data_IF_475505094904
#
_entry.id   IF_475505094904
#
_cell.length_a   1.000
_cell.length_b   1.000
_cell.length_c   1.000
_cell.angle_alpha   90.00
_cell.angle_beta   90.00
_cell.angle_gamma   90.00
#
_symmetry.space_group_name_H-M   'P 1'
#
loop_
_entity.id
_entity.type
_entity.pdbx_description
1 polymer ?
#
# COMPACT_ATOMS: atom_id res chain seq x y z
N UNK A 1 47.91 -32.63 0.57
CA UNK A 1 47.02 -33.43 0.41
C UNK A 1 47.42 -34.02 -0.91
N UNK A 2 46.94 -35.26 -1.22
CA UNK A 2 47.18 -35.80 -2.14
C UNK A 2 45.93 -35.65 -3.40
N UNK A 3 46.54 -35.88 -4.98
CA UNK A 3 45.65 -35.16 -5.63
C UNK A 3 44.32 -35.17 -5.64
N UNK A 4 44.14 -37.14 -5.47
CA UNK A 4 42.59 -37.90 -5.45
C UNK A 4 41.68 -37.20 -4.02
N UNK A 5 42.81 -36.52 -3.11
CA UNK A 5 41.75 -36.05 -2.38
C UNK A 5 41.11 -34.61 -2.05
N UNK A 6 41.82 -34.16 -2.91
CA UNK A 6 41.58 -32.81 -3.83
C UNK A 6 40.64 -32.96 -4.55
N UNK A 7 40.65 -33.60 -5.78
CA UNK A 7 39.63 -33.80 -6.43
C UNK A 7 38.11 -33.88 -5.64
N UNK A 8 38.35 -35.01 -5.00
CA UNK A 8 37.14 -35.56 -4.30
C UNK A 8 36.99 -34.16 -3.46
N UNK A 9 37.40 -33.29 -2.31
CA UNK A 9 37.17 -32.33 -2.17
C UNK A 9 36.50 -31.22 -3.07
N UNK A 10 37.00 -30.87 -4.14
CA UNK A 10 36.44 -29.87 -5.22
C UNK A 10 35.01 -30.56 -5.55
N UNK A 11 34.75 -31.66 -5.92
CA UNK A 11 33.90 -32.60 -6.12
C UNK A 11 32.47 -32.53 -5.15
N UNK A 12 32.69 -32.67 -3.79
CA UNK A 12 31.87 -32.37 -3.01
C UNK A 12 32.04 -30.60 -2.85
N UNK A 13 32.06 -29.88 -2.54
CA UNK A 13 31.84 -28.38 -3.05
C UNK A 13 31.27 -28.14 -4.18
N UNK A 14 31.56 -28.62 -5.27
CA UNK A 14 30.70 -28.04 -6.72
C UNK A 14 28.83 -28.89 -6.48
N UNK A 15 28.92 -30.01 -5.81
CA UNK A 15 27.34 -30.85 -5.15
C UNK A 15 26.92 -29.92 -4.24
N UNK A 16 27.88 -29.34 -3.38
CA UNK A 16 27.17 -28.87 -2.30
C UNK A 16 26.76 -27.05 -2.94
N UNK A 17 27.69 -26.70 -3.85
CA UNK A 17 27.06 -25.46 -4.66
C UNK A 17 26.31 -25.42 -5.34
N UNK A 18 26.01 -26.90 -6.00
CA UNK A 18 24.68 -27.18 -7.18
C UNK A 18 23.34 -27.45 -6.25
N UNK A 19 23.33 -27.89 -5.37
CA UNK A 19 22.54 -28.29 -4.23
C UNK A 19 22.21 -27.42 -3.59
N UNK A 20 23.07 -26.38 -3.34
CA UNK A 20 22.97 -25.02 -2.72
C UNK A 20 21.67 -24.39 -3.33
N UNK A 21 22.11 -24.28 -4.73
CA UNK A 21 21.56 -23.48 -5.58
C UNK A 21 20.19 -23.89 -5.89
N UNK A 22 19.97 -25.35 -6.26
CA UNK A 22 18.56 -26.01 -6.22
C UNK A 22 17.87 -26.04 -5.09
N UNK A 23 18.14 -25.62 -4.16
CA UNK A 23 17.49 -25.79 -2.80
C UNK A 23 17.01 -24.10 -2.63
N UNK A 24 17.75 -23.09 -3.04
CA UNK A 24 17.91 -21.61 -2.76
C UNK A 24 16.68 -21.24 -4.38
N UNK A 25 16.28 -22.13 -5.18
CA UNK A 25 15.34 -22.22 -6.39
C UNK A 25 14.15 -22.65 -5.99
N UNK A 26 13.93 -23.82 -5.07
CA UNK A 26 12.69 -24.98 -5.07
C UNK A 26 12.50 -24.49 -3.70
N UNK A 27 13.16 -24.29 -2.80
CA UNK A 27 13.24 -24.44 -0.89
C UNK A 27 13.58 -23.19 -0.90
N UNK A 28 13.50 -21.88 -1.39
CA UNK A 28 14.37 -20.48 -0.32
C UNK A 28 13.71 -20.55 1.28
N UNK A 29 12.81 -20.78 1.89
CA UNK A 29 12.86 -20.76 2.94
C UNK A 29 13.93 -22.01 3.90
N UNK A 30 14.45 -23.37 3.14
CA UNK A 30 15.10 -24.29 3.82
C UNK A 30 16.55 -23.32 3.46
N UNK A 31 16.65 -22.85 2.56
CA UNK A 31 17.98 -22.04 2.13
C UNK A 31 18.64 -21.13 3.20
N UNK A 32 17.59 -20.21 3.54
CA UNK A 32 17.45 -18.86 4.40
C UNK A 32 18.39 -19.97 5.49
N UNK A 33 17.36 -20.73 6.18
CA UNK A 33 17.50 -20.99 7.46
C UNK A 33 18.86 -21.92 7.97
N UNK A 34 19.24 -22.66 6.65
CA UNK A 34 20.81 -23.51 6.46
C UNK A 34 21.71 -22.73 6.42
N UNK A 35 21.91 -21.83 5.71
CA UNK A 35 23.12 -20.77 5.31
C UNK A 35 22.86 -19.66 5.17
N UNK A 36 21.93 -18.54 4.93
CA UNK A 36 21.73 -17.44 4.75
C UNK A 36 21.35 -17.24 6.43
N UNK A 37 20.82 -17.47 7.39
CA UNK A 37 20.61 -17.21 8.32
C UNK A 37 22.05 -17.00 8.85
N UNK A 38 22.67 -18.15 9.38
CA UNK A 38 24.04 -18.54 10.24
C UNK A 38 24.98 -17.16 9.51
N UNK A 39 25.01 -17.21 8.36
CA UNK A 39 25.75 -15.91 7.40
C UNK A 39 25.46 -14.53 7.93
N UNK A 40 24.04 -13.94 7.77
CA UNK A 40 23.38 -12.98 7.96
C UNK A 40 23.72 -12.64 9.61
N UNK A 41 23.72 -13.44 10.62
CA UNK A 41 23.40 -13.19 11.72
C UNK A 41 25.09 -13.18 12.50
N UNK A 42 26.17 -13.96 11.60
CA UNK A 42 28.05 -13.65 11.79
C UNK A 42 27.60 -12.56 11.91
N UNK A 43 27.56 -12.14 10.32
CA UNK A 43 27.68 -10.56 9.80
C UNK A 43 26.93 -9.42 10.45
N UNK A 44 26.10 -9.72 10.94
CA UNK A 44 25.47 -8.79 12.51
C UNK A 44 26.20 -8.63 13.50
N UNK A 45 26.76 -9.57 14.27
CA UNK A 45 27.79 -10.04 15.54
C UNK A 45 28.93 -9.11 15.13
N UNK A 46 29.69 -9.78 14.12
CA UNK A 46 30.86 -8.91 14.10
C UNK A 46 30.79 -8.05 13.47
N UNK A 47 30.29 -7.30 12.20
CA UNK A 47 29.87 -5.85 12.10
C UNK A 47 29.21 -4.67 13.06
N UNK A 48 28.42 -5.07 14.05
CA UNK A 48 27.79 -4.13 14.66
C UNK A 48 28.36 -3.06 15.12
N UNK A 49 29.70 -3.63 16.00
CA UNK A 49 30.62 -2.53 16.68
C UNK A 49 31.42 -1.21 15.73
N UNK A 50 31.43 -2.01 14.58
CA UNK A 50 31.97 -0.77 13.52
C UNK A 50 31.03 -0.03 12.73
N UNK A 51 29.73 -0.68 12.85
CA UNK A 51 28.64 0.01 12.17
C UNK A 51 28.61 1.16 12.97
N UNK A 52 28.05 0.88 13.67
CA UNK A 52 27.69 1.64 15.08
C UNK A 52 28.77 3.10 15.06
N UNK A 53 29.66 3.02 15.58
CA UNK A 53 30.96 3.92 15.20
C UNK A 53 30.67 4.52 14.03
N UNK A 54 30.53 4.10 13.10
CA UNK A 54 30.71 4.91 11.98
C UNK A 54 29.53 5.67 11.26
N UNK A 55 28.70 5.45 11.72
CA UNK A 55 27.11 5.72 11.63
C UNK A 55 26.47 6.73 13.02
N UNK A 56 27.85 7.06 13.67
CA UNK A 56 26.86 7.76 14.64
C UNK A 56 25.85 7.07 15.81
N UNK A 57 25.67 5.75 16.16
CA UNK A 57 24.73 4.77 16.99
C UNK A 57 25.65 4.85 18.00
N UNK A 58 26.75 5.43 18.16
CA UNK A 58 27.76 5.07 19.51
C UNK A 58 27.76 6.43 19.99
N UNK A 59 27.94 6.04 21.35
CA UNK A 59 27.78 7.29 22.74
C UNK A 59 29.07 7.86 23.15
N UNK A 60 29.66 8.82 23.13
CA UNK A 60 30.93 9.47 24.14
C UNK A 60 30.50 9.67 25.30
N UNK A 61 31.24 8.97 26.35
CA UNK A 61 31.03 9.15 27.82
C UNK A 61 31.76 10.60 28.06
N UNK A 62 31.39 11.65 28.53
CA UNK A 62 31.90 12.86 28.93
C UNK A 62 33.44 12.11 29.17
N UNK A 63 34.80 12.44 29.55
CA UNK A 63 35.80 12.45 30.52
C UNK A 63 35.59 12.64 31.85
N UNK A 64 35.63 11.86 33.03
CA UNK A 64 35.92 12.53 34.17
C UNK A 64 36.84 13.89 34.37
N UNK A 65 36.32 14.61 35.30
CA UNK A 65 37.44 15.56 35.60
C UNK A 65 37.51 15.44 36.77
N UNK A 66 38.58 15.30 37.15
CA UNK A 66 38.94 15.35 38.59
C UNK A 66 39.81 16.93 38.92
N UNK A 67 39.72 17.15 39.98
CA UNK A 67 40.71 18.51 40.45
C UNK A 67 41.25 17.92 41.68
N UNK A 68 42.76 17.79 41.35
CA UNK A 68 43.98 17.76 42.03
C UNK A 68 44.48 18.56 42.74
N UNK A 69 44.37 19.09 43.73
CA UNK A 69 45.15 20.54 44.07
C UNK A 69 44.19 21.75 43.48
N UNK A 70 44.50 22.76 42.68
CA UNK A 70 44.48 23.56 41.73
C UNK A 70 44.18 23.38 40.70
N UNK A 71 45.05 21.81 40.14
CA UNK A 71 44.99 21.61 38.54
C UNK A 71 43.69 20.33 38.42
N UNK A 72 42.95 21.06 37.09
CA UNK A 72 41.74 20.11 36.55
C UNK A 72 42.70 19.21 35.36
N UNK A 73 43.02 18.26 36.26
CA UNK A 73 43.16 16.92 35.36
C UNK A 73 42.13 16.12 34.55
N UNK A 74 41.97 16.10 32.86
CA UNK A 74 41.05 16.19 32.06
C UNK A 74 41.51 14.60 31.46
N UNK A 75 40.54 13.70 32.21
CA UNK A 75 40.92 12.23 31.62
C UNK A 75 41.08 11.64 30.34
N UNK A 76 41.80 10.45 30.05
CA UNK A 76 41.84 9.99 28.71
C UNK A 76 40.27 10.13 27.96
N UNK A 77 40.27 10.63 26.42
CA UNK A 77 39.10 10.81 25.63
C UNK A 77 38.50 9.09 25.38
N UNK A 78 37.44 9.15 26.34
CA UNK A 78 36.49 7.90 26.71
C UNK A 78 35.99 7.36 24.97
N UNK A 79 36.90 5.81 25.40
CA UNK A 79 36.11 5.09 23.95
C UNK A 79 34.75 5.39 23.53
N UNK A 80 33.97 5.52 22.16
CA UNK A 80 32.56 5.68 21.81
C UNK A 80 32.21 3.94 22.32
N UNK A 81 31.33 4.03 23.10
CA UNK A 81 30.38 2.83 23.79
C UNK A 81 29.25 2.55 22.49
N UNK A 82 29.22 1.44 21.68
CA UNK A 82 28.53 0.78 20.82
C UNK A 82 26.95 -0.11 21.70
N UNK A 83 25.72 0.81 20.94
CA UNK A 83 24.47 0.15 22.04
C UNK A 83 24.53 -1.43 21.83
N UNK A 84 24.15 -1.99 23.37
CA UNK A 84 24.15 -3.44 23.03
C UNK A 84 22.85 -3.97 22.27
N UNK A 85 23.47 -4.96 21.15
CA UNK A 85 22.16 -5.88 20.40
C UNK A 85 21.93 -7.24 21.32
N UNK A 86 20.84 -7.76 21.04
CA UNK A 86 20.35 -9.28 21.19
C UNK A 86 21.14 -9.73 20.06
N UNK A 87 20.93 -11.11 20.47
CA UNK A 87 21.50 -12.14 19.28
C UNK A 87 20.39 -12.03 18.27
N UNK A 88 20.72 -11.85 17.13
CA UNK A 88 19.85 -12.27 15.72
C UNK A 88 18.81 -12.94 15.80
N UNK A 89 17.68 -13.16 16.21
CA UNK A 89 16.80 -14.08 15.89
C UNK A 89 15.95 -14.23 14.57
N UNK A 90 16.37 -15.66 14.02
CA UNK A 90 15.47 -15.38 12.28
C UNK A 90 14.31 -15.58 12.29
N UNK A 91 13.66 -15.05 11.30
CA UNK A 91 12.51 -14.98 10.97
C UNK A 91 12.05 -15.94 9.35
N UNK A 92 10.90 -15.97 8.81
CA UNK A 92 10.96 -16.58 7.85
C UNK A 92 11.77 -16.12 6.46
N UNK A 93 11.41 -14.37 6.80
CA UNK A 93 12.05 -13.88 5.34
C UNK A 93 13.58 -12.99 5.43
N UNK A 94 13.96 -13.21 6.90
CA UNK A 94 14.83 -12.60 7.56
C UNK A 94 15.27 -12.79 8.94
N UNK A 95 15.88 -11.84 9.92
CA UNK A 95 16.15 -11.63 11.04
C UNK A 95 15.70 -10.84 11.62
N UNK A 96 15.71 -10.25 13.00
CA UNK A 96 15.44 -9.79 13.98
C UNK A 96 16.52 -9.27 15.09
N UNK A 97 16.54 -7.88 15.31
CA UNK A 97 17.83 -7.67 16.31
C UNK A 97 17.13 -6.41 17.42
N UNK A 98 17.66 -6.64 18.73
CA UNK A 98 16.75 -5.61 19.73
C UNK A 98 17.98 -5.04 20.06
N UNK A 99 18.24 -3.72 19.64
CA UNK A 99 18.79 -2.92 20.44
C UNK A 99 18.16 -2.30 21.86
N UNK A 100 19.31 -1.88 22.71
CA UNK A 100 19.40 -0.93 24.13
C UNK A 100 19.50 0.22 23.34
N UNK A 101 18.64 1.38 23.14
CA UNK A 101 19.20 2.71 23.21
C UNK A 101 20.00 2.92 24.12
N UNK A 102 20.69 3.74 23.90
CA UNK A 102 21.62 4.88 25.11
C UNK A 102 20.73 6.05 25.66
N UNK A 103 21.08 6.74 26.88
CA UNK A 103 20.51 7.60 27.37
C UNK A 103 20.98 8.50 25.72
N UNK A 104 19.65 9.48 25.69
CA UNK A 104 19.81 11.14 24.72
C UNK A 104 19.45 10.23 22.93
N UNK A 105 19.15 9.17 22.97
CA UNK A 105 19.72 8.74 21.38
C UNK A 105 17.89 8.48 21.20
N UNK A 106 17.92 8.54 20.16
CA UNK A 106 15.82 8.56 19.51
C UNK A 106 16.26 7.35 18.40
N UNK A 107 15.40 7.00 18.05
CA UNK A 107 14.83 5.55 17.15
C UNK A 107 15.50 6.25 15.60
N UNK A 108 15.09 7.45 15.30
CA UNK A 108 15.61 8.39 14.19
C UNK A 108 16.96 8.12 13.84
N UNK A 109 18.02 8.14 14.81
CA UNK A 109 19.49 8.25 14.28
C UNK A 109 19.62 6.52 13.78
N UNK A 110 18.82 5.83 13.84
CA UNK A 110 18.74 4.31 13.82
C UNK A 110 18.18 4.00 12.30
N UNK A 111 17.27 5.10 12.15
CA UNK A 111 16.35 5.09 10.75
C UNK A 111 17.15 5.53 9.46
N UNK A 112 18.04 6.26 9.61
CA UNK A 112 19.44 7.52 8.75
C UNK A 112 20.62 6.34 8.54
N UNK A 113 20.45 5.38 9.95
CA UNK A 113 21.66 4.13 9.44
C UNK A 113 21.18 3.82 9.02
N UNK A 114 19.99 2.79 8.30
CA UNK A 114 18.94 1.76 7.95
C UNK A 114 20.38 1.18 6.81
N UNK A 115 20.45 2.30 5.91
CA UNK A 115 20.80 1.73 4.47
C UNK A 115 22.26 1.16 4.78
N UNK A 116 23.47 1.45 5.89
CA UNK A 116 24.71 1.12 6.28
C UNK A 116 24.32 -0.31 6.36
N UNK A 117 23.41 -0.23 7.53
CA UNK A 117 23.24 -1.93 7.68
C UNK A 117 22.57 -3.00 6.89
N UNK A 118 21.95 -2.34 5.84
CA UNK A 118 21.91 -3.44 5.15
C UNK A 118 22.88 -3.55 4.06
N UNK A 119 23.70 -2.77 3.67
CA UNK A 119 25.39 -3.40 3.21
C UNK A 119 26.14 -3.78 4.00
N UNK A 120 26.37 -3.75 5.34
CA UNK A 120 26.72 -4.38 6.13
C UNK A 120 26.53 -5.89 6.37
N UNK A 121 25.02 -6.10 6.62
CA UNK A 121 24.96 -7.50 6.81
C UNK A 121 24.41 -7.72 5.39
N UNK A 122 24.55 -7.60 4.42
CA UNK A 122 24.32 -7.91 3.10
C UNK A 122 22.55 -8.57 3.32
N UNK A 123 21.92 -7.69 3.48
CA UNK A 123 20.33 -7.82 3.97
C UNK A 123 19.55 -7.22 2.39
N UNK A 124 18.56 -7.76 2.51
CA UNK A 124 18.01 -6.28 0.98
C UNK A 124 17.38 -5.06 1.91
N UNK A 125 16.92 -5.28 3.20
CA UNK A 125 16.25 -4.35 3.57
C UNK A 125 16.44 -4.29 5.47
N UNK A 126 16.71 -3.30 5.97
CA UNK A 126 16.66 -2.99 7.14
C UNK A 126 15.35 -1.96 7.85
N UNK A 127 14.47 -2.85 8.57
CA UNK A 127 13.41 -1.45 8.80
C UNK A 127 13.51 -1.23 10.16
N UNK A 128 13.31 -0.10 10.82
CA UNK A 128 13.64 0.50 12.14
C UNK A 128 12.33 0.40 12.59
N UNK A 129 12.22 -0.12 14.00
CA UNK A 129 10.21 0.06 15.19
C UNK A 129 10.91 0.38 16.37
N UNK A 130 10.54 1.35 17.04
CA UNK A 130 10.12 1.56 18.33
C UNK A 130 9.02 0.78 19.55
N UNK A 131 9.41 -0.39 20.11
CA UNK A 131 7.81 -1.10 20.21
C UNK A 131 7.82 -0.42 21.51
N UNK A 132 9.09 0.33 22.27
CA UNK A 132 8.42 0.35 23.43
C UNK A 132 9.83 1.41 23.76
N UNK A 133 9.37 2.64 24.69
CA UNK A 133 10.45 3.95 24.88
C UNK A 133 12.06 3.06 25.41
N UNK A 134 13.45 3.65 24.41
CA UNK A 134 14.51 3.09 24.99
C UNK A 134 14.67 1.51 24.43
N UNK A 135 13.82 0.89 23.09
CA UNK A 135 14.80 -0.47 22.81
C UNK A 135 14.42 0.32 20.84
N UNK A 136 14.79 -0.05 20.36
CA UNK A 136 14.92 -0.08 18.76
C UNK A 136 15.07 -1.78 18.81
N UNK A 137 13.66 -1.98 17.37
CA UNK A 137 13.57 -3.40 16.57
C UNK A 137 13.81 -3.30 15.35
N UNK A 138 15.22 -3.59 15.09
CA UNK A 138 16.02 -3.72 13.66
C UNK A 138 15.11 -5.46 13.35
N UNK A 139 14.33 -4.99 12.14
CA UNK A 139 13.96 -6.26 11.14
C UNK A 139 14.88 -6.01 9.95
N UNK A 140 15.65 -7.49 9.77
CA UNK A 140 16.74 -6.68 8.36
C UNK A 140 16.00 -8.28 7.49
N UNK A 141 15.25 -7.93 6.12
CA UNK A 141 14.69 -8.97 5.37
C UNK A 141 15.89 -9.41 4.62
N UNK A 142 15.88 -10.64 4.49
CA UNK A 142 17.43 -11.16 3.59
C UNK A 142 16.83 -11.24 2.26
N UNK A 143 15.85 -11.11 1.29
CA UNK A 143 15.70 -11.24 0.34
C UNK A 143 14.84 -10.25 -0.19
N UNK A 144 14.02 -9.98 -1.26
CA UNK A 144 13.04 -9.07 -1.83
C UNK A 144 11.45 -9.83 -2.06
N UNK A 145 10.64 -9.71 -0.26
CA UNK A 145 9.40 -10.38 -0.16
C UNK A 145 8.41 -10.30 -1.31
N UNK A 146 8.45 -9.42 -1.93
CA UNK A 146 7.60 -8.98 -3.67
C UNK A 146 8.26 -9.34 -4.25
N UNK A 147 9.25 -10.31 -4.73
CA UNK A 147 9.70 -10.99 -5.77
C UNK A 147 8.12 -12.50 -6.18
N UNK A 148 8.28 -12.48 -4.95
CA UNK A 148 8.02 -14.12 -4.58
C UNK A 148 6.67 -13.53 -3.84
N UNK A 149 5.50 -13.06 -3.69
CA UNK A 149 4.55 -12.56 -2.60
C UNK A 149 3.94 -14.57 -2.50
N UNK A 150 4.54 -14.89 -1.35
CA UNK A 150 3.27 -16.41 -0.56
C UNK A 150 1.85 -15.80 -0.64
N UNK A 151 0.98 -16.81 -0.56
CA UNK A 151 -0.61 -16.13 -0.37
C UNK A 151 -0.80 -16.14 0.73
N UNK A 152 -1.03 -14.60 0.81
CA UNK A 152 -1.02 -13.94 2.32
C UNK A 152 -2.40 -14.36 2.36
N UNK A 153 -2.70 -14.44 3.38
CA UNK A 153 -4.78 -14.37 4.09
C UNK A 153 -4.79 -13.23 5.08
N UNK A 154 -5.75 -12.92 5.11
CA UNK A 154 -6.62 -12.20 5.76
C UNK A 154 -8.24 -12.29 6.00
N UNK A 155 -8.33 -12.30 7.15
CA UNK A 155 -9.90 -12.44 7.21
C UNK A 155 -11.07 -11.97 6.55
N UNK A 156 -12.05 -12.56 6.09
CA UNK A 156 -12.95 -12.09 5.34
C UNK A 156 -14.04 -10.98 6.12
N UNK A 157 -13.90 -10.27 5.88
CA UNK A 157 -14.96 -8.82 6.76
C UNK A 157 -15.42 -7.81 5.35
N UNK A 158 -16.62 -7.53 5.81
CA UNK A 158 -17.24 -6.66 4.89
C UNK A 158 -16.45 -5.80 4.38
N UNK A 159 -16.38 -5.34 3.24
CA UNK A 159 -16.17 -4.08 2.46
C UNK A 159 -14.44 -4.23 2.73
N UNK A 160 -14.09 -5.02 2.86
CA UNK A 160 -12.34 -5.57 3.03
C UNK A 160 -12.05 -6.80 1.30
N UNK A 161 -10.89 -5.96 0.61
CA UNK A 161 -10.33 -6.51 -0.19
C UNK A 161 -8.61 -6.77 0.10
N UNK A 162 -8.55 -8.27 0.02
CA UNK A 162 -6.99 -8.64 -0.15
C UNK A 162 -6.80 -8.72 -1.42
N UNK A 163 -5.50 -7.34 -1.49
CA UNK A 163 -5.80 -7.03 -2.58
C UNK A 163 -4.12 -7.71 -2.88
N UNK A 164 -3.05 -7.99 -2.34
CA UNK A 164 -1.79 -8.34 -2.21
C UNK A 164 -0.77 -8.75 -1.19
N UNK A 165 0.47 -8.66 -1.25
CA UNK A 165 1.39 -8.96 -0.16
C UNK A 165 2.35 -7.54 0.29
N UNK A 166 2.65 -7.03 1.31
CA UNK A 166 3.18 -5.93 1.72
C UNK A 166 4.66 -6.55 1.77
N UNK A 167 5.60 -5.67 1.65
CA UNK A 167 6.88 -5.51 1.95
C UNK A 167 7.57 -6.41 3.64
N UNK A 168 6.28 -6.50 3.96
CA UNK A 168 6.53 -6.91 5.58
C UNK A 168 6.37 -8.34 5.42
N UNK A 169 6.01 -9.03 4.60
CA UNK A 169 5.06 -10.24 4.31
C UNK A 169 4.11 -10.55 4.82
N UNK A 170 3.51 -9.08 5.37
CA UNK A 170 1.88 -9.39 6.05
C UNK A 170 0.92 -9.49 4.65
N UNK A 171 -0.01 -9.47 4.80
CA UNK A 171 -1.48 -9.37 4.14
C UNK A 171 -1.60 -7.74 3.69
N UNK A 172 -1.80 -7.34 2.83
CA UNK A 172 -1.93 -6.01 1.89
C UNK A 172 -3.52 -6.40 1.73
N UNK A 173 -4.54 -5.45 2.94
CA UNK A 173 -6.20 -5.66 2.75
C UNK A 173 -6.19 -3.72 2.15
N UNK A 174 -6.85 -3.99 1.57
CA UNK A 174 -8.00 -2.37 1.51
C UNK A 174 -9.16 -2.49 2.55
N UNK A 175 -9.10 -2.08 3.09
CA UNK A 175 -10.54 -1.75 4.02
C UNK A 175 -11.80 -0.71 4.18
N UNK A 176 -12.25 -0.71 3.38
CA UNK A 176 -13.00 0.60 3.40
C UNK A 176 -13.72 1.23 4.37
N UNK A 177 -13.82 0.18 5.58
CA UNK A 177 -14.29 0.40 6.65
C UNK A 177 -13.62 1.30 7.49
N UNK A 178 -12.83 0.76 6.92
CA UNK A 178 -11.33 1.54 8.01
C UNK A 178 -10.87 2.66 6.92
N UNK A 179 -10.49 2.80 5.39
CA UNK A 179 -9.89 3.88 5.11
C UNK A 179 -11.18 4.08 3.97
N UNK A 180 -11.70 4.75 3.72
CA UNK A 180 -13.15 4.92 3.39
C UNK A 180 -13.11 5.20 1.67
N UNK A 181 -12.02 6.15 1.49
CA UNK A 181 -11.67 6.39 0.20
C UNK A 181 -10.27 6.21 -0.52
N UNK A 182 -10.12 6.05 -1.77
CA UNK A 182 -8.75 5.35 -2.04
C UNK A 182 -8.49 6.13 -3.15
N UNK A 183 -7.30 6.78 -4.17
CA UNK A 183 -6.62 6.88 -4.81
C UNK A 183 -5.33 6.06 -5.34
N UNK A 184 -5.84 5.38 -6.56
CA UNK A 184 -5.06 4.85 -7.40
C UNK A 184 -3.95 4.79 -8.66
N UNK A 185 -2.88 5.12 -8.37
CA UNK A 185 -1.79 5.77 -9.56
C UNK A 185 -1.20 4.74 -9.85
N UNK A 186 -1.23 4.81 -11.44
CA UNK A 186 -0.19 3.75 -11.74
C UNK A 186 -0.01 3.72 -13.68
N UNK A 187 1.08 4.01 -14.20
CA UNK A 187 0.87 4.19 -15.80
C UNK A 187 0.75 2.91 -16.14
N UNK A 188 0.44 2.75 -17.73
CA UNK A 188 0.11 1.26 -18.21
C UNK A 188 1.21 0.38 -18.00
N UNK A 189 0.41 -1.58 -17.72
CA UNK A 189 1.45 -2.24 -17.26
C UNK A 189 1.83 -2.31 -15.94
N UNK A 190 1.52 -1.03 -14.93
CA UNK A 190 2.04 -0.81 -14.00
C UNK A 190 1.81 -1.66 -12.54
N UNK A 191 0.43 -2.34 -13.18
CA UNK A 191 -0.55 -3.40 -12.15
C UNK A 191 -1.78 -2.25 -11.52
N UNK A 192 -2.21 -1.42 -12.45
CA UNK A 192 -3.56 -0.50 -11.68
C UNK A 192 -4.67 -1.42 -12.22
N UNK A 193 -4.77 -2.03 -13.58
CA UNK A 193 -6.18 -2.67 -13.93
C UNK A 193 -5.77 -3.90 -13.44
N UNK A 194 -5.31 -4.65 -12.88
CA UNK A 194 -5.29 -5.61 -12.47
C UNK A 194 -5.90 -6.00 -11.09
N UNK A 195 -5.00 -4.27 -10.09
CA UNK A 195 -5.34 -4.53 -8.88
C UNK A 195 -7.40 -3.88 -8.63
N UNK A 196 -7.37 -3.46 -9.41
CA UNK A 196 -9.02 -2.62 -9.35
C UNK A 196 -9.54 -4.15 -10.09
N UNK A 197 -9.09 -5.41 -10.46
CA UNK A 197 -9.92 -6.50 -10.47
C UNK A 197 -9.94 -6.88 -9.50
N UNK A 198 -8.60 -7.06 -9.00
CA UNK A 198 -8.85 -8.04 -7.72
C UNK A 198 -9.93 -7.03 -6.66
N UNK A 199 -9.87 -5.92 -6.34
CA UNK A 199 -10.94 -5.25 -5.72
C UNK A 199 -12.29 -5.91 -5.91
N UNK A 200 -12.33 -5.56 -7.19
CA UNK A 200 -14.09 -5.95 -7.52
C UNK A 200 -13.59 -7.55 -7.18
N UNK A 201 -13.18 -8.56 -7.76
CA UNK A 201 -13.18 -9.93 -7.02
C UNK A 201 -13.37 -10.35 -5.81
N UNK A 202 -12.57 -9.13 -5.24
CA UNK A 202 -12.92 -9.81 -3.30
C UNK A 202 -13.92 -9.40 -2.68
N UNK A 203 -14.59 -8.19 -3.76
CA UNK A 203 -15.48 -7.44 -3.18
C UNK A 203 -17.10 -8.24 -4.13
N UNK A 204 -16.99 -8.78 -5.13
CA UNK A 204 -18.10 -9.52 -5.55
C UNK A 204 -18.66 -10.74 -4.84
N UNK A 205 -17.89 -11.32 -3.61
CA UNK A 205 -18.65 -12.21 -3.32
C UNK A 205 -19.29 -11.59 -1.48
N UNK A 206 -19.57 -10.52 -1.85
CA UNK A 206 -20.54 -9.52 -0.40
C UNK A 206 -21.31 -8.41 -0.92
N UNK A 207 -22.33 -8.61 -0.25
CA UNK A 207 -23.32 -7.97 0.10
C UNK A 207 -23.25 -6.35 -0.01
N UNK A 208 -22.81 -6.33 -1.12
CA UNK A 208 -21.81 -4.35 -0.91
C UNK A 208 -22.28 -4.36 -2.73
N UNK A 209 -22.84 -2.84 -3.19
CA UNK A 209 -23.18 -2.43 -4.29
C UNK A 209 -21.95 -2.18 -5.20
N UNK A 210 -21.49 -2.13 -6.09
CA UNK A 210 -20.47 -1.22 -7.15
C UNK A 210 -20.59 -0.48 -8.12
N UNK A 211 -20.72 0.22 -8.46
CA UNK A 211 -21.14 1.33 -9.38
C UNK A 211 -19.85 1.45 -10.33
N UNK A 212 -19.22 1.08 -11.41
CA UNK A 212 -18.67 2.03 -11.89
C UNK A 212 -19.04 3.15 -12.87
N UNK A 213 -17.91 3.78 -13.14
CA UNK A 213 -17.41 5.10 -13.71
C UNK A 213 -16.30 4.91 -14.90
N UNK A 214 -16.38 4.47 -15.53
CA UNK A 214 -15.59 4.34 -16.92
C UNK A 214 -15.79 5.01 -18.25
N UNK A 215 -15.40 6.57 -18.36
CA UNK A 215 -15.50 7.46 -19.26
C UNK A 215 -14.96 7.31 -20.70
N UNK A 216 -14.33 6.38 -20.62
CA UNK A 216 -13.49 5.66 -21.79
C UNK A 216 -14.43 4.42 -22.87
N UNK A 217 -15.46 4.51 -22.65
CA UNK A 217 -16.87 3.86 -23.13
C UNK A 217 -16.84 2.10 -23.04
N UNK A 218 -16.18 2.30 -21.30
CA UNK A 218 -16.51 1.13 -20.66
C UNK A 218 -15.06 -0.02 -21.25
N UNK A 219 -14.56 0.13 -21.47
CA UNK A 219 -13.68 -0.66 -21.96
C UNK A 219 -12.88 -1.52 -21.09
N UNK A 220 -12.99 -0.89 -19.62
CA UNK A 220 -12.37 -1.99 -18.80
C UNK A 220 -13.33 -2.25 -17.89
N UNK A 221 -14.00 -1.28 -17.18
CA UNK A 221 -15.17 -1.69 -16.01
C UNK A 221 -16.13 -2.76 -16.65
N UNK A 222 -16.50 -2.63 -17.78
CA UNK A 222 -17.46 -3.14 -18.79
C UNK A 222 -17.51 -4.54 -18.53
N UNK A 223 -15.85 -5.14 -18.61
CA UNK A 223 -15.74 -6.63 -18.42
C UNK A 223 -16.39 -7.19 -17.31
N UNK A 224 -16.78 -6.21 -16.31
CA UNK A 224 -17.34 -7.00 -14.66
C UNK A 224 -18.84 -6.39 -14.61
N UNK A 225 -19.58 -6.02 -15.64
CA UNK A 225 -20.64 -5.46 -15.65
C UNK A 225 -21.74 -5.86 -15.04
N UNK A 226 -21.51 -7.65 -14.91
CA UNK A 226 -22.55 -8.83 -14.27
C UNK A 226 -22.37 -8.63 -13.14
N UNK A 227 -21.66 -7.59 -12.66
CA UNK A 227 -21.39 -7.77 -10.85
C UNK A 227 -21.86 -6.05 -10.55
N UNK A 228 -21.75 -5.33 -11.64
CA UNK A 228 -22.20 -4.04 -11.55
C UNK A 228 -23.63 -3.83 -11.21
N UNK A 229 -23.95 -3.05 -9.93
CA UNK A 229 -25.09 -2.61 -9.78
C UNK A 229 -25.63 -1.13 -10.99
N UNK A 230 -24.18 -0.74 -11.29
CA UNK A 230 -24.44 0.07 -12.57
C UNK A 230 -23.20 0.63 -13.27
N UNK A 231 -23.33 0.91 -14.64
CA UNK A 231 -21.93 1.75 -14.89
C UNK A 231 -22.52 2.53 -15.79
N UNK A 232 -21.59 3.83 -15.71
CA UNK A 232 -21.30 4.86 -16.48
C UNK A 232 -20.18 4.67 -17.55
N UNK A 233 -20.62 5.41 -18.69
CA UNK A 233 -19.35 4.93 -19.67
C UNK A 233 -19.25 5.95 -20.15
N UNK A 234 -20.00 7.49 -20.34
CA UNK A 234 -19.69 8.70 -20.45
C UNK A 234 -19.76 10.00 -18.78
N UNK A 235 -19.39 10.98 -19.24
CA UNK A 235 -19.39 12.17 -18.42
C UNK A 235 -20.03 12.14 -18.05
N UNK A 236 -21.42 12.44 -18.89
CA UNK A 236 -23.29 12.74 -19.04
C UNK A 236 -23.56 11.57 -17.96
N UNK A 237 -23.31 10.42 -18.08
CA UNK A 237 -23.84 9.37 -17.28
C UNK A 237 -23.31 10.02 -15.86
N UNK A 238 -22.01 9.87 -15.84
CA UNK A 238 -21.43 9.95 -14.48
C UNK A 238 -22.15 10.81 -13.56
N UNK A 239 -22.15 12.22 -14.23
CA UNK A 239 -22.83 13.09 -13.60
C UNK A 239 -24.12 12.62 -12.97
N UNK A 240 -25.35 12.14 -13.94
CA UNK A 240 -26.31 11.32 -13.62
C UNK A 240 -26.48 10.57 -12.37
N UNK A 241 -25.25 9.53 -12.29
CA UNK A 241 -25.09 8.69 -11.51
C UNK A 241 -24.79 8.88 -10.01
N UNK A 242 -23.42 10.09 -10.30
CA UNK A 242 -22.92 10.73 -8.99
C UNK A 242 -24.04 11.62 -8.14
N UNK A 243 -25.21 12.45 -8.90
CA UNK A 243 -26.37 13.17 -8.16
C UNK A 243 -27.05 12.40 -7.47
N UNK A 244 -27.89 11.28 -8.54
CA UNK A 244 -28.46 9.99 -7.69
C UNK A 244 -27.91 9.71 -6.50
N UNK A 245 -26.16 9.26 -6.35
CA UNK A 245 -25.38 8.62 -5.05
C UNK A 245 -25.25 9.88 -3.77
N UNK A 246 -25.57 11.19 -4.33
CA UNK A 246 -25.61 12.09 -3.85
C UNK A 246 -26.97 12.74 -3.01
N UNK A 247 -28.12 12.39 -3.76
CA UNK A 247 -29.72 11.75 -2.92
C UNK A 247 -29.38 11.09 -2.07
N UNK A 248 -29.35 9.89 -2.55
CA UNK A 248 -29.22 8.58 -1.53
C UNK A 248 -28.36 8.80 -0.15
N UNK A 249 -27.69 9.45 -0.55
CA UNK A 249 -26.46 9.65 0.71
C UNK A 249 -27.49 10.66 1.38
N UNK A 250 -28.10 11.44 1.11
CA UNK A 250 -28.80 12.76 2.22
C UNK A 250 -30.40 11.69 2.57
N UNK A 251 -30.79 11.07 2.11
CA UNK A 251 -31.75 10.04 2.33
C UNK A 251 -31.23 8.82 3.61
N UNK A 252 -30.17 8.31 3.49
CA UNK A 252 -28.76 7.82 4.81
C UNK A 252 -29.42 8.24 5.07
N UNK A 253 -28.46 9.51 5.65
CA UNK A 253 -28.34 10.27 6.33
C UNK A 253 -29.50 11.35 7.50
N UNK A 254 -30.45 11.20 6.66
CA UNK A 254 -31.98 11.50 7.18
C UNK A 254 -32.21 10.31 7.84
N UNK A 255 -32.57 8.85 7.50
CA UNK A 255 -32.69 7.71 8.03
C UNK A 255 -31.85 7.77 9.38
N UNK A 256 -30.50 8.05 9.63
CA UNK A 256 -29.68 8.06 10.43
C UNK A 256 -30.03 9.07 11.70
N UNK A 257 -30.44 10.10 11.35
CA UNK A 257 -30.97 11.48 11.99
C UNK A 257 -32.37 10.68 13.05
N UNK A 258 -33.16 10.59 12.30
CA UNK A 258 -34.26 10.13 12.41
C UNK A 258 -34.30 9.13 13.30
N UNK A 259 -33.07 7.72 13.46
CA UNK A 259 -32.99 6.96 14.16
C UNK A 259 -31.55 7.30 15.62
N UNK A 260 -31.69 8.43 15.42
CA UNK A 260 -30.79 9.51 16.51
C UNK A 260 -29.68 8.86 16.73
N UNK A 261 -28.90 7.78 15.55
CA UNK A 261 -27.60 7.54 15.37
C UNK A 261 -26.47 8.33 14.50
N UNK A 262 -25.33 7.86 14.56
CA UNK A 262 -24.30 8.67 13.38
C UNK A 262 -24.22 8.16 12.40
N UNK A 263 -24.36 6.77 12.05
CA UNK A 263 -23.99 5.97 11.02
C UNK A 263 -25.14 4.89 10.57
N UNK A 264 -25.18 4.25 9.40
CA UNK A 264 -25.79 3.53 8.79
C UNK A 264 -25.43 1.94 9.60
N UNK A 265 -24.35 1.91 10.26
CA UNK A 265 -23.74 0.87 10.78
C UNK A 265 -24.14 0.80 11.45
N UNK A 266 -25.00 1.75 12.69
CA UNK A 266 -25.51 1.95 14.14
C UNK A 266 -27.02 1.10 13.88
N UNK A 267 -27.78 1.79 12.58
CA UNK A 267 -28.83 1.21 12.12
C UNK A 267 -29.26 -0.41 12.56
N UNK A 268 -30.50 -0.64 12.95
CA UNK A 268 -30.79 -2.18 12.90
C UNK A 268 -30.95 -2.96 11.11
N UNK A 269 -29.97 -3.97 11.79
CA UNK A 269 -30.16 -4.89 10.37
C UNK A 269 -31.05 -4.47 9.11
N UNK A 270 -32.65 -4.86 9.34
CA UNK A 270 -33.47 -4.39 8.45
C UNK A 270 -33.87 -3.05 8.21
N UNK A 271 -33.05 -2.19 8.53
CA UNK A 271 -33.17 -0.76 8.02
C UNK A 271 -31.95 -0.49 7.11
N UNK A 272 -30.86 -0.81 7.32
CA UNK A 272 -29.25 -0.49 7.18
C UNK A 272 -29.30 -0.76 5.33
N UNK A 273 -29.15 0.41 4.99
CA UNK A 273 -29.09 0.59 3.23
C UNK A 273 -27.43 -0.45 3.21
N UNK A 274 -27.35 -1.08 1.85
CA UNK A 274 -26.68 -2.01 1.35
C UNK A 274 -25.38 -0.73 1.09
N UNK A 275 -24.24 -0.74 1.57
CA UNK A 275 -23.10 -0.21 1.38
C UNK A 275 -22.97 0.05 -0.52
N UNK A 276 -22.63 0.90 -0.97
CA UNK A 276 -21.92 1.16 -2.04
C UNK A 276 -20.30 1.53 -2.73
N UNK A 277 -20.04 1.00 -3.27
CA UNK A 277 -18.53 1.07 -3.62
C UNK A 277 -18.46 1.51 -5.07
N UNK A 278 -17.90 3.10 -5.32
CA UNK A 278 -17.96 3.62 -6.55
C UNK A 278 -16.34 3.53 -6.77
N UNK A 279 -16.01 2.81 -8.08
CA UNK A 279 -14.94 2.52 -8.93
C UNK A 279 -14.81 3.47 -10.01
N UNK A 280 -13.94 4.03 -10.24
CA UNK A 280 -13.52 5.14 -10.71
C UNK A 280 -12.10 4.80 -11.66
N UNK A 281 -12.47 4.28 -13.15
CA UNK A 281 -11.11 3.70 -13.20
C UNK A 281 -10.13 4.81 -13.96
N UNK A 282 -10.34 6.16 -14.31
CA UNK A 282 -9.85 7.13 -15.13
C UNK A 282 -9.97 9.22 -14.23
N UNK A 283 -9.62 9.07 -13.25
CA UNK A 283 -10.42 10.05 -12.87
C UNK A 283 -9.54 11.67 -14.01
N UNK A 284 -9.27 11.65 -14.77
CA UNK A 284 -8.83 12.41 -15.42
C UNK A 284 -9.58 12.81 -16.69
N UNK A 285 -9.94 11.80 -17.16
CA UNK A 285 -11.59 11.71 -17.41
C UNK A 285 -13.03 12.48 -17.45
N UNK A 286 -13.20 12.39 -15.88
CA UNK A 286 -14.04 13.60 -15.35
C UNK A 286 -13.64 14.86 -15.27
N UNK A 287 -12.46 15.22 -15.53
CA UNK A 287 -11.90 16.23 -15.49
C UNK A 287 -11.43 16.97 -16.26
N UNK A 288 -10.67 16.64 -17.33
CA UNK A 288 -10.37 16.88 -18.81
C UNK A 288 -11.29 17.86 -19.52
N UNK A 289 -11.40 19.07 -19.69
CA UNK A 289 -12.19 19.47 -20.93
C UNK A 289 -12.19 19.55 -22.42
N UNK A 290 -12.80 19.43 -22.93
CA UNK A 290 -12.48 19.95 -24.51
C UNK A 290 -12.65 21.07 -24.58
N UNK A 291 -12.86 22.24 -23.58
CA UNK A 291 -12.94 23.50 -23.89
C UNK A 291 -14.37 23.92 -24.00
N UNK A 292 -15.75 23.13 -24.27
CA UNK A 292 -16.48 23.41 -25.11
C UNK A 292 -17.65 23.67 -23.27
N UNK A 293 -18.55 24.86 -23.61
CA UNK A 293 -19.37 25.38 -21.88
C UNK A 293 -20.13 24.11 -21.27
N UNK A 294 -20.30 22.71 -22.18
CA UNK A 294 -21.04 22.22 -21.75
C UNK A 294 -20.31 20.87 -21.06
N UNK A 295 -19.16 20.58 -21.69
CA UNK A 295 -17.86 19.87 -20.96
C UNK A 295 -17.25 20.39 -19.83
N UNK A 296 -17.27 21.60 -19.36
CA UNK A 296 -16.99 22.26 -18.03
C UNK A 296 -17.83 21.88 -17.38
N UNK A 297 -19.01 22.25 -17.53
CA UNK A 297 -20.10 22.32 -16.56
C UNK A 297 -20.23 20.77 -15.95
N UNK A 298 -20.10 19.99 -16.75
CA UNK A 298 -19.90 18.70 -16.61
C UNK A 298 -18.92 18.18 -15.78
N UNK A 299 -17.86 18.54 -16.43
CA UNK A 299 -16.27 18.54 -15.48
C UNK A 299 -16.52 19.03 -13.97
N UNK A 300 -17.06 20.10 -14.05
CA UNK A 300 -17.17 20.87 -12.83
C UNK A 300 -18.02 19.69 -11.67
N UNK A 301 -19.55 19.50 -12.18
CA UNK A 301 -20.60 19.01 -11.51
C UNK A 301 -20.11 17.56 -11.19
N UNK A 302 -19.20 16.83 -11.56
CA UNK A 302 -18.37 15.20 -11.46
C UNK A 302 -17.32 15.63 -10.30
N UNK A 303 -16.57 16.56 -10.28
CA UNK A 303 -15.41 17.14 -9.27
C UNK A 303 -16.52 17.80 -7.90
N UNK A 304 -17.63 18.24 -8.13
CA UNK A 304 -18.57 19.07 -7.38
C UNK A 304 -19.23 17.30 -6.08
N UNK A 305 -19.79 16.58 -7.17
CA UNK A 305 -20.29 15.60 -6.54
C UNK A 305 -19.73 14.51 -5.95
N UNK A 306 -18.69 14.66 -6.48
CA UNK A 306 -17.17 13.35 -5.90
C UNK A 306 -17.10 13.99 -5.08
N UNK A 307 -16.15 14.67 -5.24
CA UNK A 307 -15.86 15.93 -3.43
C UNK A 307 -17.00 16.12 -2.48
N UNK A 308 -18.01 15.61 -2.72
CA UNK A 308 -19.06 15.63 -1.55
C UNK A 308 -19.66 14.37 -0.98
N UNK A 309 -19.45 13.38 -2.03
CA UNK A 309 -19.37 11.77 -1.85
C UNK A 309 -18.43 11.24 -0.53
N UNK A 310 -16.81 12.39 -1.05
CA UNK A 310 -15.72 11.92 -0.30
C UNK A 310 -15.99 12.85 0.97
N UNK A 311 -16.93 13.50 1.40
CA UNK A 311 -16.39 14.09 2.36
C UNK A 311 -17.55 13.56 3.68
N UNK A 312 -18.62 12.95 2.99
CA UNK A 312 -19.74 12.60 4.17
C UNK A 312 -20.21 11.34 3.73
N UNK A 313 -19.17 10.23 2.94
CA UNK A 313 -19.97 9.33 2.45
C UNK A 313 -19.70 7.98 3.22
N UNK A 314 -18.27 8.54 4.28
CA UNK A 314 -17.76 7.11 5.29
C UNK A 314 -18.94 6.82 5.89
N UNK A 315 -19.34 7.42 6.88
CA UNK A 315 -20.26 7.34 7.94
C UNK A 315 -21.99 6.33 7.11
N UNK A 316 -22.15 7.15 5.89
CA UNK A 316 -23.28 6.74 5.29
C UNK A 316 -23.35 5.34 4.44
N UNK A 317 -22.18 4.61 4.64
CA UNK A 317 -21.77 3.70 3.27
C UNK A 317 -21.59 3.91 2.42
N UNK A 318 -21.18 5.22 1.96
CA UNK A 318 -21.03 5.25 0.50
C UNK A 318 -18.84 5.67 0.45
N UNK A 319 -18.71 4.70 -0.82
CA UNK A 319 -16.99 4.47 -0.60
C UNK A 319 -16.29 4.93 -1.96
N UNK A 320 -15.26 5.21 -2.17
CA UNK A 320 -14.57 5.82 -3.40
C UNK A 320 -13.22 5.17 -3.48
N UNK A 321 -13.57 4.23 -4.85
CA UNK A 321 -11.74 3.63 -5.59
C UNK A 321 -11.28 4.21 -6.73
N UNK A 322 -10.49 5.65 -6.71
CA UNK A 322 -10.64 6.14 -7.69
C UNK A 322 -9.63 5.77 -8.36
N UNK A 323 -9.52 5.50 -10.03
CA UNK A 323 -7.90 4.99 -10.23
C UNK A 323 -7.45 6.03 -11.08
N UNK A 324 -6.42 6.37 -11.70
CA UNK A 324 -5.72 6.85 -12.48
C UNK A 324 -4.10 7.07 -13.26
N UNK A 325 -4.19 7.05 -14.62
CA UNK A 325 -2.89 7.04 -14.93
C UNK A 325 -2.33 8.17 -15.09
N UNK A 326 -2.37 9.02 -15.09
CA UNK A 326 -2.18 10.95 -14.60
C UNK A 326 -2.32 11.39 -13.70
N UNK A 327 -2.63 11.43 -12.47
CA UNK A 327 -3.10 12.35 -11.96
C UNK A 327 -2.39 13.63 -11.36
N UNK A 328 -2.54 14.85 -11.60
CA UNK A 328 -1.86 15.82 -11.53
C UNK A 328 -2.90 17.20 -10.82
N UNK A 329 -2.20 18.28 -10.47
CA UNK A 329 -2.67 19.24 -10.14
C UNK A 329 -3.14 19.98 -11.58
N UNK A 330 -2.45 19.74 -12.66
CA UNK A 330 -2.83 20.28 -13.96
C UNK A 330 -4.20 19.62 -14.73
N UNK A 331 -5.21 19.11 -13.64
CA UNK A 331 -6.52 18.55 -14.15
C UNK A 331 -7.75 19.84 -13.07
N UNK A 332 -6.71 20.82 -12.47
CA UNK A 332 -7.31 22.03 -11.61
C UNK A 332 -7.69 21.51 -9.99
N UNK A 333 -8.21 22.29 -9.68
CA UNK A 333 -8.57 22.38 -8.23
C UNK A 333 -9.01 21.08 -7.28
N UNK A 334 -10.70 20.90 -8.44
CA UNK A 334 -11.36 19.92 -7.85
C UNK A 334 -10.58 18.60 -7.69
N UNK A 335 -10.02 18.37 -8.61
CA UNK A 335 -9.19 17.20 -7.98
C UNK A 335 -8.13 17.10 -6.93
N UNK A 336 -7.06 18.12 -6.34
CA UNK A 336 -6.59 18.15 -5.66
C UNK A 336 -7.41 18.56 -3.87
N UNK A 337 -8.29 19.04 -4.18
CA UNK A 337 -9.43 19.08 -2.97
C UNK A 337 -9.97 17.45 -3.06
N UNK A 338 -10.78 17.25 -4.28
CA UNK A 338 -11.20 15.97 -4.20
C UNK A 338 -10.08 14.36 -3.15
N UNK A 339 -8.24 14.64 -3.71
CA UNK A 339 -7.34 14.17 -3.38
C UNK A 339 -7.41 13.87 -2.12
N UNK A 340 -7.18 14.91 -1.61
CA UNK A 340 -7.21 15.43 -0.13
C UNK A 340 -8.46 14.59 1.09
N UNK A 341 -9.49 14.30 0.50
CA UNK A 341 -10.60 13.52 0.80
C UNK A 341 -10.20 11.79 0.84
N UNK A 342 -9.44 11.47 -0.20
CA UNK A 342 -8.60 10.30 -0.42
C UNK A 342 -7.73 9.50 0.16
N UNK A 343 -8.12 8.92 1.91
CA UNK A 343 -7.12 9.21 2.94
C UNK A 343 -5.60 7.81 2.16
N UNK A 344 -6.53 6.72 1.87
CA UNK A 344 -6.08 5.98 0.83
C UNK A 344 -5.31 5.93 -0.18
N UNK A 345 -3.87 5.35 0.14
CA UNK A 345 -3.26 5.83 -1.30
C UNK A 345 -2.21 4.58 -2.37
N UNK A 346 -2.52 4.74 -3.08
CA UNK A 346 -1.58 3.19 -3.73
C UNK A 346 -0.94 3.95 -5.51
N UNK A 347 0.21 4.06 -5.07
CA UNK A 347 1.29 4.72 -6.20
C UNK A 347 1.93 3.00 -6.85
N UNK A 348 1.67 2.62 -7.59
CA UNK A 348 2.21 1.70 -8.43
C UNK A 348 3.32 2.46 -9.70
N UNK A 349 4.06 2.19 -10.25
CA UNK A 349 5.24 2.75 -11.51
C UNK A 349 4.42 3.50 -12.04
N UNK A 350 4.67 5.23 -11.87
CA UNK A 350 4.54 6.39 -12.81
C UNK A 350 5.06 6.26 -13.98
N UNK A 351 5.05 7.22 -14.78
CA UNK A 351 5.57 7.71 -15.72
C UNK A 351 6.71 9.35 -15.65
N UNK A 352 5.70 10.08 -14.78
CA UNK A 352 5.31 11.13 -14.19
C UNK A 352 5.98 11.48 -13.06
N UNK A 353 6.47 12.44 -12.51
CA UNK A 353 7.18 12.78 -11.70
C UNK A 353 5.57 13.40 -10.49
N UNK A 354 5.04 14.45 -11.11
CA UNK A 354 3.81 14.88 -10.92
C UNK A 354 2.90 14.25 -10.70
N UNK A 355 2.68 13.18 -11.27
CA UNK A 355 1.62 11.64 -10.50
C UNK A 355 1.68 11.31 -9.32
N UNK A 356 3.32 11.04 -9.12
CA UNK A 356 3.99 10.45 -7.83
C UNK A 356 3.79 11.65 -6.75
N UNK A 357 3.68 12.82 -6.97
CA UNK A 357 3.69 13.58 -5.79
C UNK A 357 2.28 14.30 -5.15
N UNK A 358 1.40 13.90 -6.56
CA UNK A 358 -0.08 14.60 -6.45
C UNK A 358 -1.01 13.41 -5.81
N UNK A 359 0.25 11.82 -5.76
CA UNK A 359 -0.18 10.63 -5.23
C UNK A 359 0.04 10.81 -3.51
N UNK A 360 1.25 10.94 -3.30
CA UNK A 360 2.00 10.73 -1.85
C UNK A 360 2.97 12.02 -0.78
N UNK A 361 2.73 12.79 -2.26
CA UNK A 361 3.83 14.01 -1.50
C UNK A 361 3.23 14.90 -0.31
N UNK A 362 2.12 15.06 0.09
CA UNK A 362 1.69 15.32 1.18
C UNK A 362 1.76 13.99 2.67
N UNK A 363 1.66 13.36 2.05
CA UNK A 363 1.70 11.98 3.56
C UNK A 363 3.60 11.92 3.52
N UNK A 364 4.13 11.06 2.74
CA UNK A 364 5.62 11.53 3.00
C UNK A 364 6.49 11.54 1.17
N UNK A 365 7.30 12.48 1.16
CA UNK A 365 8.19 12.52 -0.01
C UNK A 365 9.26 11.79 0.09
N UNK A 366 9.65 10.78 1.12
CA UNK A 366 10.83 8.96 0.94
C UNK A 366 9.44 8.13 -0.09
N UNK A 367 8.21 8.02 0.14
CA UNK A 367 7.79 7.87 -0.58
C UNK A 367 7.40 7.79 -2.15
N UNK A 368 7.50 9.13 -2.88
CA UNK A 368 7.43 9.56 -3.58
C UNK A 368 8.63 9.12 -4.78
N UNK A 369 9.92 9.45 -3.88
CA UNK A 369 10.87 9.02 -4.60
C UNK A 369 11.21 7.54 -4.89
N UNK A 370 10.56 6.43 -3.62
CA UNK A 370 10.66 4.99 -4.20
C UNK A 370 9.68 4.91 -5.23
N UNK A 371 8.21 5.36 -5.20
CA UNK A 371 7.44 5.33 -6.27
C UNK A 371 7.91 5.73 -7.73
N UNK A 372 8.87 6.37 -7.70
CA UNK A 372 9.37 6.89 -8.95
C UNK A 372 10.42 5.77 -9.38
N UNK A 373 11.07 5.26 -8.05
CA UNK A 373 12.25 4.40 -8.43
C UNK A 373 11.20 2.85 -8.69
N UNK A 374 10.46 2.67 -9.36
CA UNK A 374 10.00 1.35 -8.99
C UNK A 374 9.89 1.02 -10.94
N UNK A 375 10.64 -0.07 -11.34
CA UNK A 375 10.83 -0.42 -12.36
C UNK A 375 9.72 -0.93 -13.65
N UNK A 376 10.05 -1.23 -14.83
CA UNK A 376 8.91 -1.80 -15.36
C UNK A 376 9.04 -3.34 -15.34
N UNK A 377 9.51 -3.66 -14.70
CA UNK A 377 9.86 -5.11 -14.54
C UNK A 377 9.15 -5.63 -12.90
N UNK A 378 8.91 -4.48 -12.46
CA UNK A 378 8.28 -4.84 -10.96
C UNK A 378 6.68 -4.32 -11.22
N UNK A 379 6.49 -5.40 -11.79
CA UNK A 379 4.45 -5.49 -12.08
C UNK A 379 4.24 -5.53 -10.85
N UNK A 380 3.08 -4.92 -10.50
CA UNK A 380 2.36 -4.97 -9.61
C UNK A 380 3.23 -4.51 -8.18
N UNK A 381 3.96 -3.89 -8.14
CA UNK A 381 4.94 -3.52 -7.36
C UNK A 381 4.47 -2.06 -6.90
N UNK A 382 3.82 -1.53 -5.57
CA UNK A 382 3.48 -0.14 -5.35
C UNK A 382 3.69 0.52 -4.20
N UNK A 383 3.67 1.69 -4.01
CA UNK A 383 3.85 1.99 -2.37
C UNK A 383 2.35 2.55 -2.42
N UNK A 384 2.27 2.11 -1.06
CA UNK A 384 1.08 2.52 -0.32
C UNK A 384 1.24 2.98 1.16
N UNK A 385 -0.40 3.67 1.74
CA UNK A 385 -0.42 4.01 3.03
C UNK A 385 -0.05 2.83 4.00
N UNK A 386 1.00 2.84 4.72
CA UNK A 386 0.49 1.70 5.96
C UNK A 386 0.01 1.58 7.13
N UNK A 387 -0.55 0.31 7.81
CA UNK A 387 -1.21 0.40 8.62
C UNK A 387 -1.01 1.23 10.09
N UNK A 388 0.19 1.32 10.15
CA UNK A 388 0.85 2.69 11.32
C UNK A 388 0.62 3.69 10.83
N UNK A 389 0.15 4.43 9.69
CA UNK A 389 -0.07 5.94 9.60
C UNK A 389 1.37 6.05 8.62
N UNK A 390 2.21 4.95 8.43
CA UNK A 390 3.46 5.52 7.15
C UNK A 390 2.74 5.32 5.98
N UNK A 391 3.84 4.67 5.15
CA UNK A 391 4.13 4.31 3.88
C UNK A 391 4.63 2.73 3.77
N UNK A 392 4.20 1.64 2.91
CA UNK A 392 4.77 0.54 2.69
C UNK A 392 5.20 0.28 1.25
N UNK A 393 5.95 -0.35 0.74
CA UNK A 393 5.70 -1.19 -0.18
C UNK A 393 4.99 -2.31 -0.70
N UNK A 394 4.55 -2.68 -1.31
CA UNK A 394 3.66 -3.80 -1.43
C UNK A 394 3.59 -4.24 -2.81
N UNK A 395 3.02 -5.46 -3.40
CA UNK A 395 2.91 -6.05 -4.40
C UNK A 395 1.45 -6.46 -4.71
N UNK A 396 0.86 -5.92 -5.57
CA UNK A 396 -0.67 -6.72 -6.04
C UNK A 396 -0.64 -8.15 -6.24
N UNK A 397 -1.89 -8.92 -5.84
CA UNK A 397 -1.87 -10.46 -6.50
C UNK A 397 -2.05 -9.98 -7.67
N UNK A 398 -1.68 -10.62 -9.14
CA UNK A 398 -2.21 -10.78 -10.33
C UNK A 398 -3.50 -11.46 -9.83
N UNK A 399 -4.71 -11.02 -10.58
CA UNK A 399 -5.72 -11.70 -11.18
C UNK A 399 -5.99 -11.63 -12.54
N UNK A 400 -5.92 -12.33 -13.34
CA UNK A 400 -6.29 -12.54 -14.75
C UNK A 400 -7.46 -12.31 -15.18
N UNK A 401 -7.70 -11.20 -16.38
CA UNK A 401 -8.89 -10.84 -16.97
C UNK A 401 -9.93 -11.88 -17.16
N UNK A 402 -9.57 -12.99 -17.29
CA UNK A 402 -10.71 -14.27 -17.31
C UNK A 402 -10.83 -14.49 -16.05
N UNK A 403 -10.11 -14.93 -14.91
CA UNK A 403 -10.74 -15.25 -14.02
C UNK A 403 -11.73 -14.14 -12.95
N UNK A 404 -11.15 -12.87 -13.43
CA UNK A 404 -11.87 -11.76 -12.93
C UNK A 404 -13.11 -11.69 -13.55
N UNK A 405 -13.65 -11.78 -14.71
CA UNK A 405 -14.96 -11.69 -15.31
C UNK A 405 -15.38 -13.05 -15.06
N UNK A 406 -15.04 -14.35 -14.60
CA UNK A 406 -15.68 -15.46 -14.35
C UNK A 406 -16.04 -15.71 -13.11
N UNK A 407 -15.55 -14.84 -11.80
CA UNK A 407 -16.06 -14.08 -10.48
C UNK A 407 -17.05 -13.80 -10.81
N UNK A 408 -16.85 -12.24 -11.64
CA UNK A 408 -17.88 -11.43 -11.25
C UNK A 408 -18.92 -12.11 -11.50
N UNK A 409 -19.14 -12.61 -12.85
CA UNK A 409 -20.23 -13.39 -13.52
C UNK A 409 -21.13 -14.91 -12.46
N UNK A 410 -19.76 -15.38 -11.32
CA UNK A 410 -19.94 -16.36 -10.69
C UNK A 410 -21.14 -15.90 -9.14
N UNK A 411 -21.00 -14.60 -9.09
CA UNK A 411 -21.63 -13.50 -7.76
C UNK A 411 -22.92 -12.88 -8.67
N UNK A 412 -22.83 -12.46 -10.00
CA UNK A 412 -24.00 -12.01 -10.67
C UNK A 412 -25.72 -11.80 -9.60
N UNK A 413 -26.14 -12.81 -9.29
CA UNK A 413 -26.88 -12.95 -8.59
C UNK A 413 -27.05 -12.12 -6.94
N UNK A 414 -25.80 -11.86 -7.13
CA UNK A 414 -25.39 -10.89 -5.29
C UNK A 414 -25.38 -9.12 -5.62
N UNK A 415 -25.69 -9.15 -7.14
CA UNK A 415 -25.80 -7.83 -7.18
C UNK A 415 -26.66 -6.69 -6.59
N UNK A 416 -26.40 -5.87 -5.96
CA UNK A 416 -27.80 -5.42 -4.99
C UNK A 416 -28.31 -4.36 -6.48
N UNK A 417 -29.94 -3.83 -6.24
CA UNK A 417 -30.27 -2.96 -7.30
C UNK A 417 -30.15 -1.61 -6.70
N UNK A 418 -30.11 -0.83 -7.49
CA UNK A 418 -30.22 1.23 -7.49
C UNK A 418 -31.40 1.34 -8.01
N UNK A 419 -32.33 1.89 -7.73
CA UNK A 419 -33.37 1.74 -8.38
C UNK A 419 -33.40 3.40 -8.90
N UNK A 420 -32.92 4.48 -8.54
CA UNK A 420 -32.31 5.69 -8.38
C UNK A 420 -31.30 5.86 -9.74
N UNK A 421 -30.53 5.37 -9.85
CA UNK A 421 -29.18 5.11 -10.23
C UNK A 421 -30.12 5.30 -11.66
N UNK A 422 -30.46 3.73 -12.02
CA UNK A 422 -31.32 3.17 -12.95
C UNK A 422 -32.11 4.42 -14.05
N UNK A 423 -33.04 4.80 -12.85
CA UNK A 423 -34.00 5.83 -13.52
C UNK A 423 -33.04 7.15 -14.08
N UNK A 424 -32.19 7.38 -12.86
CA UNK A 424 -31.67 8.87 -13.54
C UNK A 424 -30.55 8.00 -15.13
N UNK A 425 -30.15 6.81 -15.31
CA UNK A 425 -29.74 6.70 -16.20
C UNK A 425 -30.93 6.73 -17.89
N UNK A 426 -31.90 5.64 -17.85
CA UNK A 426 -32.99 5.96 -18.45
C UNK A 426 -33.44 7.27 -18.67
N UNK A 427 -33.79 8.17 -17.79
CA UNK A 427 -34.08 9.68 -17.92
C UNK A 427 -33.25 9.67 -19.26
N UNK A 428 -31.85 10.27 -19.23
CA UNK A 428 -30.82 10.57 -20.07
C UNK A 428 -30.78 9.85 -21.38
N UNK A 429 -31.08 9.02 -21.43
CA UNK A 429 -31.23 8.24 -22.95
C UNK A 429 -32.14 8.99 -23.57
N UNK A 430 -33.46 8.97 -22.43
CA UNK A 430 -34.89 9.72 -23.20
C UNK A 430 -34.81 11.03 -23.48
N UNK A 431 -33.59 11.65 -23.00
CA UNK A 431 -33.75 13.24 -23.54
C UNK A 431 -32.41 13.16 -25.14
N UNK A 432 -32.16 12.31 -25.15
CA UNK A 432 -31.64 12.09 -26.70
C UNK A 432 -32.10 11.65 -27.50
N UNK A 433 -33.49 11.46 -27.72
CA UNK A 433 -34.58 10.95 -28.63
C UNK A 433 -35.50 12.07 -28.79
#
# INVERSE_FOLDING_TARGET
MGPILLALVLAVLAWLLVVGDLVRRHRPAWHWYLTGYPAAAWRVVFTWRRVALLNDLAVSRLPARTLVGHLLVKGDPVRPVAPRISFPRATRLGLSVVVRLHAGQTPATYMQAADALVHAWKVHAVRVTSPERGLVLLTATATDPLLRPGLASAPAELLSALIGALETGGAWVMNLRLVPHWLIAGATRSGKSTLLARVITQLAPQPVAMVGIDCKGGMELGLFAARLSALATSRREAVAVLTALVVDMQDRMSACRTAGVRSIWELPDKLRPVPVVVLVDEIAELFLSDGTRQSKAEAEQCSTLLLRLAQLGAALGLHLVVAGQRVGSDLGPGVTALRAQLGGRICHRVNDPGTAEMTLGDLNKDAVAVAQAITAQERGVAVCTGPDGGWSRARSHLTPTDEAVATARKHSGMTPDLPAIERALVALDGDGK
#
